data_IF_826661726434
#
_entry.id   IF_826661726434
#
_cell.length_a   1.000
_cell.length_b   1.000
_cell.length_c   1.000
_cell.angle_alpha   90.00
_cell.angle_beta   90.00
_cell.angle_gamma   90.00
#
_symmetry.space_group_name_H-M   'P 1'
#
loop_
_entity.id
_entity.type
_entity.pdbx_description
1 polymer ?
#
# COMPACT_ATOMS: atom_id res chain seq x y z
N UNK A 1 -27.72 -6.84 1.61
CA UNK A 1 -26.79 -7.67 2.11
C UNK A 1 -25.22 -6.55 2.92
N UNK A 2 -25.26 -6.40 3.54
CA UNK A 2 -24.66 -5.20 4.20
C UNK A 2 -23.02 -5.73 4.08
N UNK A 3 -22.51 -5.24 3.06
CA UNK A 3 -20.88 -5.73 2.55
C UNK A 3 -20.29 -5.07 4.27
N UNK A 4 -20.10 -6.15 5.05
CA UNK A 4 -18.97 -5.76 5.95
C UNK A 4 -17.79 -5.04 5.70
N UNK A 5 -17.82 -3.95 6.04
CA UNK A 5 -16.17 -3.03 5.56
C UNK A 5 -15.54 -3.67 7.05
N UNK A 6 -14.30 -4.18 6.38
CA UNK A 6 -13.61 -4.98 7.36
C UNK A 6 -13.03 -3.64 7.87
N UNK A 7 -13.36 -4.00 9.38
CA UNK A 7 -13.00 -2.59 10.45
C UNK A 7 -11.46 -2.17 10.04
N UNK A 8 -10.93 -1.38 9.67
CA UNK A 8 -9.66 -0.72 8.83
C UNK A 8 -8.91 -0.65 9.96
N UNK A 9 -9.36 -0.56 11.23
CA UNK A 9 -8.32 0.33 12.70
C UNK A 9 -8.02 -1.48 13.60
N UNK A 10 -8.75 -2.31 12.78
CA UNK A 10 -8.20 -3.44 13.32
C UNK A 10 -6.59 -4.22 12.78
N UNK A 11 -6.64 -4.13 11.15
CA UNK A 11 -5.22 -4.44 10.61
C UNK A 11 -4.14 -3.26 11.44
N UNK A 12 -4.46 -1.95 11.16
CA UNK A 12 -3.63 -0.94 11.53
C UNK A 12 -2.89 -0.87 13.20
N UNK A 13 -3.71 -1.28 14.35
CA UNK A 13 -3.43 -2.31 15.67
C UNK A 13 -2.72 -3.00 15.25
N UNK A 14 -2.92 -4.55 14.32
CA UNK A 14 -2.34 -5.83 14.59
C UNK A 14 -1.11 -5.12 13.94
N UNK A 15 -0.81 -4.65 12.60
CA UNK A 15 0.17 -3.88 11.94
C UNK A 15 1.14 -3.02 13.17
N UNK A 16 0.77 -2.38 14.19
CA UNK A 16 1.76 -1.77 14.91
C UNK A 16 2.36 -2.58 15.75
N UNK A 17 1.32 -3.51 16.39
CA UNK A 17 1.70 -4.62 17.03
C UNK A 17 3.11 -5.30 17.11
N UNK A 18 3.04 -5.67 15.57
CA UNK A 18 4.77 -5.83 15.02
C UNK A 18 5.65 -5.77 15.55
N UNK A 19 6.77 -6.80 15.69
CA UNK A 19 7.76 -6.53 16.12
C UNK A 19 8.71 -5.15 14.88
N UNK A 20 9.39 -4.83 14.86
CA UNK A 20 10.67 -4.16 13.98
C UNK A 20 11.25 -4.80 13.17
N UNK A 21 11.57 -5.87 13.33
CA UNK A 21 11.92 -6.99 11.80
C UNK A 21 10.79 -7.51 11.12
N UNK A 22 9.83 -8.20 11.82
CA UNK A 22 8.63 -8.02 11.08
C UNK A 22 8.04 -7.26 10.32
N UNK A 23 8.09 -5.88 10.44
CA UNK A 23 7.68 -4.46 10.03
C UNK A 23 8.58 -4.53 8.80
N UNK A 24 10.11 -4.34 8.69
CA UNK A 24 10.68 -4.44 8.20
C UNK A 24 10.69 -5.42 7.07
N UNK A 25 11.11 -6.36 7.32
CA UNK A 25 10.39 -7.79 6.31
C UNK A 25 8.89 -7.53 5.48
N UNK A 26 8.11 -7.08 5.60
CA UNK A 26 7.13 -6.60 5.09
C UNK A 26 7.29 -5.49 4.24
N UNK A 27 8.20 -4.85 4.70
CA UNK A 27 8.36 -3.12 4.01
C UNK A 27 8.93 -3.70 2.67
N UNK A 28 10.37 -4.96 3.19
CA UNK A 28 11.22 -5.13 2.05
C UNK A 28 10.43 -6.06 1.04
N UNK A 29 9.78 -6.85 1.51
CA UNK A 29 9.01 -7.86 0.35
C UNK A 29 7.68 -6.68 -0.45
N UNK A 30 7.43 -5.76 -0.13
CA UNK A 30 6.91 -4.72 -0.87
C UNK A 30 7.71 -3.97 -1.76
N UNK A 31 8.63 -3.75 -1.10
CA UNK A 31 10.15 -2.78 -1.95
C UNK A 31 10.48 -3.66 -2.99
N UNK A 32 10.47 -4.90 -3.13
CA UNK A 32 10.89 -6.02 -3.95
C UNK A 32 9.99 -6.42 -5.15
N UNK A 33 8.67 -6.22 -4.61
CA UNK A 33 7.61 -6.47 -5.58
C UNK A 33 7.02 -4.75 -6.67
N UNK A 34 7.31 -3.79 -5.71
CA UNK A 34 7.25 -2.99 -6.36
C UNK A 34 8.62 -2.87 -7.32
N UNK A 35 9.95 -2.53 -7.33
CA UNK A 35 10.67 -3.32 -7.88
C UNK A 35 10.97 -3.97 -9.14
N UNK A 36 10.51 -4.83 -8.73
CA UNK A 36 10.39 -6.17 -9.79
C UNK A 36 9.39 -6.01 -10.88
N UNK A 37 8.25 -5.06 -10.47
CA UNK A 37 7.18 -5.02 -11.07
C UNK A 37 7.59 -3.62 -12.05
N UNK A 38 7.78 -3.48 -13.23
CA UNK A 38 8.47 -2.28 -13.30
C UNK A 38 6.98 -1.21 -14.30
N UNK A 39 5.96 -2.29 -14.81
CA UNK A 39 4.86 -1.61 -14.65
C UNK A 39 3.97 -0.42 -13.95
N UNK A 40 4.11 -1.65 -12.88
CA UNK A 40 3.57 -1.01 -12.24
C UNK A 40 4.01 -0.11 -10.91
N UNK A 41 5.53 0.37 -10.54
CA UNK A 41 6.40 1.42 -10.13
C UNK A 41 6.24 2.26 -11.36
N UNK A 42 6.67 1.93 -12.37
CA UNK A 42 6.19 3.00 -13.64
C UNK A 42 4.83 3.47 -13.83
N UNK A 43 3.67 3.08 -13.07
CA UNK A 43 2.21 3.39 -13.09
C UNK A 43 1.94 4.21 -11.48
N UNK A 44 2.82 4.08 -10.69
CA UNK A 44 3.04 4.91 -9.35
C UNK A 44 3.61 5.85 -9.75
N UNK A 45 4.58 6.29 -10.26
CA UNK A 45 5.21 7.54 -10.37
C UNK A 45 4.42 8.28 -11.38
N UNK A 46 4.16 8.03 -12.65
CA UNK A 46 3.22 8.40 -13.46
C UNK A 46 1.68 9.42 -13.16
N UNK A 47 1.41 8.35 -11.90
CA UNK A 47 0.07 8.89 -11.27
C UNK A 47 0.44 9.94 -9.99
N UNK A 48 1.40 9.96 -9.70
CA UNK A 48 2.23 11.01 -8.36
C UNK A 48 2.23 12.14 -9.28
N UNK A 49 3.18 12.54 -10.39
CA UNK A 49 3.49 13.03 -11.10
C UNK A 49 2.32 13.89 -11.76
N UNK A 50 1.54 12.99 -12.46
CA UNK A 50 -0.16 13.95 -13.02
C UNK A 50 -0.49 14.21 -12.17
N UNK A 51 -0.84 13.87 -11.01
CA UNK A 51 -1.49 14.40 -9.74
C UNK A 51 -1.03 15.97 -9.19
N UNK A 52 0.08 15.63 -9.30
CA UNK A 52 0.64 16.80 -9.08
C UNK A 52 0.92 18.05 -9.72
N UNK A 53 1.01 17.60 -11.23
CA UNK A 53 0.74 18.55 -12.42
C UNK A 53 -0.27 19.32 -12.44
N UNK A 54 -1.63 18.33 -11.91
CA UNK A 54 -2.74 18.61 -12.22
C UNK A 54 -3.18 19.79 -10.89
N UNK A 55 -2.87 19.65 -10.12
CA UNK A 55 -3.52 20.51 -8.60
C UNK A 55 -2.21 21.31 -8.71
N UNK A 56 -0.94 21.42 -9.26
CA UNK A 56 -0.25 23.08 -9.88
C UNK A 56 -1.40 23.73 -10.71
N UNK A 57 -1.76 23.13 -11.98
CA UNK A 57 -1.93 23.87 -12.93
C UNK A 57 -4.03 24.73 -12.20
N UNK A 58 -4.50 23.76 -10.89
CA UNK A 58 -5.82 24.13 -10.63
C UNK A 58 -5.55 25.14 -8.96
N UNK A 59 -4.14 25.64 -8.41
CA UNK A 59 -3.69 25.87 -7.65
C UNK A 59 -4.54 25.63 -6.47
N UNK A 60 -3.84 23.92 -6.40
CA UNK A 60 -4.53 23.14 -5.31
C UNK A 60 -3.12 23.16 -4.48
N UNK A 61 -3.42 22.41 -3.11
CA UNK A 61 -2.19 22.30 -1.81
C UNK A 61 -1.62 21.04 -2.35
N UNK A 62 -0.45 21.40 -2.82
CA UNK A 62 0.88 20.61 -2.27
C UNK A 62 1.02 19.54 -1.40
N UNK A 63 0.32 19.52 -0.43
CA UNK A 63 0.87 18.90 0.43
C UNK A 63 0.67 17.50 0.67
N UNK A 64 1.77 16.92 0.94
CA UNK A 64 2.40 15.56 0.70
C UNK A 64 1.45 14.71 1.12
N UNK A 65 0.70 14.79 2.36
CA UNK A 65 -0.88 13.99 2.91
C UNK A 65 -2.06 14.33 1.83
N UNK A 66 -2.28 14.95 1.55
CA UNK A 66 -3.40 15.61 0.61
C UNK A 66 -3.47 14.86 -1.13
N UNK A 67 -2.02 15.05 -1.39
CA UNK A 67 -1.16 14.12 -2.58
C UNK A 67 -1.56 12.60 -2.65
N UNK A 68 -0.89 12.00 -1.37
CA UNK A 68 -0.94 10.62 -0.61
C UNK A 68 -2.51 9.96 -0.58
N UNK A 69 -3.18 11.05 0.11
CA UNK A 69 -4.60 10.47 0.06
C UNK A 69 -5.43 10.54 -1.09
N UNK A 70 -4.99 11.01 -2.29
CA UNK A 70 -6.02 10.98 -3.19
C UNK A 70 -5.30 9.45 -4.16
N UNK A 71 -3.87 9.44 -4.31
CA UNK A 71 -2.87 9.10 -5.19
C UNK A 71 -3.37 7.17 -4.09
N UNK A 72 -3.27 7.03 -3.05
CA UNK A 72 -3.42 5.88 -2.21
C UNK A 72 -4.48 4.78 -2.72
N UNK A 73 -5.57 5.29 -3.15
CA UNK A 73 -6.53 4.24 -2.92
C UNK A 73 -6.54 3.86 -4.33
N UNK A 74 -5.99 5.02 -5.33
CA UNK A 74 -5.84 3.95 -6.64
C UNK A 74 -4.04 2.97 -6.70
N UNK A 75 -3.22 3.72 -5.88
CA UNK A 75 -2.62 2.62 -5.88
C UNK A 75 -2.83 1.53 -5.01
N UNK A 76 -3.32 0.99 -4.49
CA UNK A 76 -4.16 -0.06 -3.79
C UNK A 76 -4.92 -1.05 -4.81
N UNK A 77 -6.01 -0.25 -5.57
CA UNK A 77 -6.24 -0.71 -6.78
C UNK A 77 -5.72 -1.58 -7.81
N UNK A 78 -4.54 -1.05 -8.09
CA UNK A 78 -4.00 -1.38 -9.25
C UNK A 78 -2.53 -2.42 -8.80
N UNK A 79 -2.51 -2.37 -7.72
CA UNK A 79 -1.61 -3.49 -6.91
C UNK A 79 -1.66 -4.38 -7.61
N UNK A 80 -0.82 -5.47 -8.29
CA UNK A 80 -1.14 -6.74 -8.76
C UNK A 80 -1.60 -7.86 -7.64
N UNK A 81 -1.82 -8.55 -7.94
CA UNK A 81 -2.61 -9.71 -7.49
C UNK A 81 -1.56 -10.46 -6.49
N UNK A 82 -0.66 -11.09 -7.34
CA UNK A 82 0.19 -12.04 -6.61
C UNK A 82 0.61 -11.19 -5.43
N UNK A 83 1.24 -9.55 -5.65
CA UNK A 83 1.69 -8.89 -4.62
C UNK A 83 0.74 -8.76 -3.73
N UNK A 84 -0.36 -8.81 -3.91
CA UNK A 84 -1.12 -8.50 -2.71
C UNK A 84 -1.35 -9.70 -1.56
N UNK A 85 -1.94 -10.79 -1.92
CA UNK A 85 -1.56 -12.43 -1.47
C UNK A 85 -0.29 -12.58 -0.96
N UNK A 86 0.58 -12.38 -1.47
CA UNK A 86 1.94 -12.08 -1.07
C UNK A 86 2.14 -12.02 -0.09
N UNK A 87 1.81 -10.34 0.13
CA UNK A 87 1.47 -9.51 1.33
C UNK A 87 0.37 -9.98 2.45
N UNK A 88 -0.59 -10.47 2.13
CA UNK A 88 -1.49 -11.17 3.11
C UNK A 88 -0.76 -12.34 4.02
N UNK A 89 0.04 -13.24 2.79
CA UNK A 89 0.06 -14.38 3.45
C UNK A 89 1.15 -14.47 4.58
N UNK A 90 2.06 -13.34 4.24
CA UNK A 90 3.49 -12.96 5.00
C UNK A 90 2.96 -11.86 6.19
N UNK A 91 1.57 -11.29 5.91
CA UNK A 91 1.53 -10.58 6.97
C UNK A 91 0.82 -11.15 8.40
N UNK A 92 -0.03 -12.30 8.10
CA UNK A 92 -1.01 -13.19 8.92
C UNK A 92 0.44 -13.95 9.55
N UNK A 93 1.79 -14.81 8.21
CA UNK A 93 2.79 -15.23 9.09
C UNK A 93 3.27 -14.49 9.98
N UNK A 94 3.44 -13.38 10.43
CA UNK A 94 3.99 -12.30 10.94
C UNK A 94 3.13 -12.14 12.47
N UNK A 95 1.68 -12.33 12.14
CA UNK A 95 0.87 -12.29 13.54
C UNK A 95 0.38 -13.49 13.95
N UNK A 96 0.06 -14.60 13.01
CA UNK A 96 0.05 -15.57 13.90
C UNK A 96 1.01 -17.02 13.73
N UNK A 97 2.42 -17.31 13.54
CA UNK A 97 3.33 -18.11 13.02
C UNK A 97 2.70 -18.70 11.37
N UNK A 98 3.90 -19.17 10.91
CA UNK A 98 3.45 -19.98 9.85
C UNK A 98 2.72 -21.18 9.58
N UNK A 99 1.64 -20.76 9.13
CA UNK A 99 0.39 -21.86 8.96
C UNK A 99 1.46 -23.24 7.60
N UNK A 100 1.87 -24.12 8.19
CA UNK A 100 2.84 -24.65 7.97
C UNK A 100 1.50 -25.75 6.26
#
# INVERSE_FOLDING_TARGET
MARRVADSTGGVRAHEGLRSDRKASLSGYLRTQTEGSEEWATSLGSLAKSTIARRVCCNESLDAGAIVGEVAPIVRARMPEETREGLFRRAAAALYGDWG
#
